data_IF_744318173984
#
_entry.id   IF_744318173984
#
_cell.length_a   1.000
_cell.length_b   1.000
_cell.length_c   1.000
_cell.angle_alpha   90.00
_cell.angle_beta   90.00
_cell.angle_gamma   90.00
#
_symmetry.space_group_name_H-M   'P 1'
#
loop_
_entity.id
_entity.type
_entity.pdbx_description
1 polymer ?
#
# COMPACT_ATOMS: atom_id res chain seq x y z
N UNK A 1 -26.29 27.99 3.84
CA UNK A 1 -25.46 27.68 4.84
C UNK A 1 -24.67 26.79 4.34
N UNK A 2 -23.29 26.64 4.37
CA UNK A 2 -22.25 25.56 4.57
C UNK A 2 -22.14 25.09 6.27
N UNK A 3 -22.52 23.56 6.07
CA UNK A 3 -22.91 22.97 7.09
C UNK A 3 -21.31 22.55 7.71
N UNK A 4 -20.92 23.38 8.74
CA UNK A 4 -19.31 23.33 9.10
C UNK A 4 -19.19 22.13 9.68
N UNK A 5 -17.88 21.75 8.79
CA UNK A 5 -17.85 19.55 9.14
C UNK A 5 -17.31 19.66 10.51
N UNK A 6 -17.66 18.56 11.34
CA UNK A 6 -16.77 18.34 12.56
C UNK A 6 -15.38 18.17 12.53
N UNK A 7 -14.51 18.49 13.43
CA UNK A 7 -13.09 19.15 13.31
C UNK A 7 -12.42 17.35 13.04
N UNK A 8 -12.88 16.46 13.97
CA UNK A 8 -12.55 14.87 13.38
C UNK A 8 -12.75 14.25 11.95
N UNK A 9 -14.17 14.62 11.33
CA UNK A 9 -14.61 14.37 9.58
C UNK A 9 -13.35 14.56 9.05
N UNK A 10 -13.10 16.57 9.21
CA UNK A 10 -12.31 17.31 8.54
C UNK A 10 -10.68 16.91 8.64
N UNK A 11 -10.25 15.97 9.89
CA UNK A 11 -9.03 15.34 9.45
C UNK A 11 -9.29 14.02 8.54
N UNK A 12 -10.16 13.34 8.73
CA UNK A 12 -10.57 12.00 8.20
C UNK A 12 -10.51 12.87 6.61
N UNK A 13 -11.33 13.40 6.12
CA UNK A 13 -11.16 13.58 4.95
C UNK A 13 -9.87 14.52 4.49
N UNK A 14 -9.23 15.04 4.90
CA UNK A 14 -7.89 15.52 4.83
C UNK A 14 -6.79 14.40 4.29
N UNK A 15 -6.67 13.48 5.49
CA UNK A 15 -5.81 12.65 5.61
C UNK A 15 -6.24 11.47 4.17
N UNK A 16 -7.37 11.33 4.37
CA UNK A 16 -8.06 10.50 3.14
C UNK A 16 -7.78 10.53 1.74
N UNK A 17 -7.58 12.08 1.19
CA UNK A 17 -6.51 12.91 -0.42
C UNK A 17 -5.65 12.02 -0.52
N UNK A 18 -4.90 12.17 0.46
CA UNK A 18 -3.14 11.67 -0.11
C UNK A 18 -3.40 10.10 -0.18
N UNK A 19 -4.21 9.32 0.30
CA UNK A 19 -4.66 7.33 0.60
C UNK A 19 -5.82 7.20 -0.19
N UNK A 20 -6.08 7.84 -1.69
CA UNK A 20 -7.51 7.93 -1.97
C UNK A 20 -7.51 6.28 -2.66
N UNK A 21 -6.82 5.56 -2.85
CA UNK A 21 -6.59 4.28 -3.53
C UNK A 21 -6.63 2.99 -2.26
N UNK A 22 -6.54 3.54 -0.85
CA UNK A 22 -5.86 2.19 -0.26
C UNK A 22 -7.20 2.30 1.05
N UNK A 23 -8.03 1.33 1.86
CA UNK A 23 -8.35 1.48 2.61
C UNK A 23 -7.67 2.42 3.77
N UNK A 24 -8.73 3.41 4.24
CA UNK A 24 -8.19 3.79 5.56
C UNK A 24 -8.70 3.57 7.02
N UNK A 25 -8.00 2.62 7.42
CA UNK A 25 -8.34 2.12 9.16
C UNK A 25 -7.86 3.53 10.01
N UNK A 26 -8.79 4.32 10.42
CA UNK A 26 -8.91 5.36 11.18
C UNK A 26 -9.41 4.71 12.69
N UNK A 27 -8.54 5.36 12.94
CA UNK A 27 -8.17 5.15 15.08
C UNK A 27 -9.13 6.29 15.68
N UNK A 28 -10.52 5.50 16.34
CA UNK A 28 -11.22 6.10 16.86
C UNK A 28 -11.49 5.86 18.28
N UNK A 29 -11.37 5.98 19.00
CA UNK A 29 -10.45 5.27 21.02
C UNK A 29 -10.32 4.35 20.56
N UNK A 30 -11.53 3.11 20.78
CA UNK A 30 -11.00 2.04 20.85
C UNK A 30 -10.85 0.75 19.40
N UNK A 31 -11.72 1.50 18.42
CA UNK A 31 -12.11 1.16 17.35
C UNK A 31 -11.10 1.52 16.31
N UNK A 32 -10.75 0.88 14.81
CA UNK A 32 -10.69 1.16 13.69
C UNK A 32 -11.77 1.31 12.88
N UNK A 33 -12.29 2.97 12.29
CA UNK A 33 -13.36 2.86 11.60
C UNK A 33 -12.79 3.37 10.38
N UNK A 34 -14.00 2.84 9.14
CA UNK A 34 -13.58 3.06 8.14
C UNK A 34 -14.78 3.78 7.37
N UNK A 35 -15.06 4.32 6.55
CA UNK A 35 -16.19 5.45 6.19
C UNK A 35 -15.88 5.11 4.53
N UNK A 36 -17.27 5.53 4.24
CA UNK A 36 -18.13 5.60 2.93
C UNK A 36 -17.44 4.55 2.14
N UNK A 37 -16.87 4.81 0.98
CA UNK A 37 -16.59 3.55 0.14
C UNK A 37 -15.72 2.88 1.01
N UNK A 38 -14.96 2.94 1.33
CA UNK A 38 -13.52 2.18 2.72
C UNK A 38 -14.75 1.31 3.05
N UNK A 39 -15.49 2.04 4.04
CA UNK A 39 -16.83 0.94 5.18
C UNK A 39 -17.42 -0.24 3.97
N UNK A 40 -17.76 0.01 2.83
CA UNK A 40 -18.05 -0.65 1.30
C UNK A 40 -17.20 -1.85 1.55
N UNK A 41 -15.68 -1.69 1.42
CA UNK A 41 -14.81 -2.43 0.98
C UNK A 41 -14.56 -3.07 2.27
N UNK A 42 -14.55 -2.78 3.39
CA UNK A 42 -14.01 -3.61 4.97
C UNK A 42 -15.12 -4.37 5.64
N UNK A 43 -16.54 -3.53 5.00
CA UNK A 43 -17.56 -4.85 5.54
C UNK A 43 -17.56 -5.78 4.66
N UNK A 44 -18.13 -5.31 3.35
CA UNK A 44 -17.39 -7.17 2.08
C UNK A 44 -16.36 -7.76 2.52
N UNK A 45 -15.22 -7.54 2.60
CA UNK A 45 -13.85 -8.04 2.87
C UNK A 45 -14.19 -9.09 3.86
N UNK A 46 -14.16 -8.05 5.59
CA UNK A 46 -14.44 -8.90 6.77
C UNK A 46 -15.60 -9.34 7.18
N UNK A 47 -16.52 -9.28 6.34
CA UNK A 47 -17.81 -10.08 6.45
C UNK A 47 -17.93 -9.53 7.63
N UNK A 48 -18.41 -7.81 8.20
CA UNK A 48 -18.77 -7.10 9.02
C UNK A 48 -19.84 -6.47 8.90
N UNK A 49 -20.55 -6.02 10.24
CA UNK A 49 -21.69 -4.94 9.85
C UNK A 49 -21.52 -3.60 9.24
N UNK A 50 -21.71 -3.03 8.17
CA UNK A 50 -21.83 -2.12 7.63
C UNK A 50 -23.29 -0.70 8.79
N UNK A 51 -22.66 -0.37 8.64
CA UNK A 51 -23.77 0.65 9.66
C UNK A 51 -23.54 2.23 9.29
N UNK A 52 -24.17 3.42 10.09
CA UNK A 52 -23.79 4.82 9.62
C UNK A 52 -23.54 5.13 10.94
N UNK A 53 -22.22 6.38 10.98
CA UNK A 53 -22.49 7.65 11.59
C UNK A 53 -22.77 9.08 11.62
N UNK A 54 -22.84 9.56 12.40
CA UNK A 54 -23.63 11.05 11.96
C UNK A 54 -22.48 11.97 12.65
N UNK A 55 -21.95 12.76 11.71
CA UNK A 55 -20.87 13.55 11.82
C UNK A 55 -21.86 15.05 11.27
N UNK A 56 -21.82 15.88 12.79
CA UNK A 56 -22.50 16.97 12.89
C UNK A 56 -23.58 16.97 12.41
N UNK A 57 -24.78 18.18 12.22
CA UNK A 57 -26.40 18.35 12.10
C UNK A 57 -27.36 17.61 11.04
N UNK A 58 -26.64 17.27 9.92
CA UNK A 58 -27.70 16.48 8.81
C UNK A 58 -25.85 15.62 7.65
N UNK A 59 -25.11 15.06 8.18
CA UNK A 59 -24.17 14.49 7.18
C UNK A 59 -24.48 12.65 7.96
N UNK A 60 -24.53 12.11 7.34
CA UNK A 60 -24.35 10.24 7.67
C UNK A 60 -23.28 9.83 6.72
N UNK A 61 -22.48 9.06 7.14
CA UNK A 61 -21.43 8.34 6.19
C UNK A 61 -21.34 7.16 6.58
N UNK A 62 -21.92 6.41 5.78
CA UNK A 62 -21.49 4.78 6.08
C UNK A 62 -20.60 4.37 6.68
N UNK A 63 -20.19 2.91 7.67
CA UNK A 63 -19.33 2.98 8.73
C UNK A 63 -19.13 1.42 8.90
N UNK A 64 -17.99 1.14 8.51
CA UNK A 64 -17.64 -0.27 9.30
C UNK A 64 -16.40 -0.18 9.84
N UNK A 65 -16.17 -1.45 10.98
CA UNK A 65 -15.34 -0.73 12.14
C UNK A 65 -14.89 -2.14 13.12
N UNK A 66 -14.13 -2.28 13.53
CA UNK A 66 -13.58 -3.40 14.97
C UNK A 66 -12.41 -2.82 15.12
N UNK A 67 -12.45 -3.12 17.04
CA UNK A 67 -11.30 -3.11 17.67
C UNK A 67 -10.65 -3.17 17.48
N UNK A 68 -9.73 -2.22 18.15
CA UNK A 68 -8.20 -1.81 17.56
C UNK A 68 -7.33 -3.26 18.00
N UNK A 69 -7.80 -4.04 18.97
CA UNK A 69 -7.00 -5.22 19.34
C UNK A 69 -6.99 -6.34 18.46
N UNK A 70 -7.83 -6.43 17.34
CA UNK A 70 -8.29 -7.40 16.44
C UNK A 70 -7.81 -6.99 14.79
N UNK A 71 -6.93 -5.91 15.19
CA UNK A 71 -6.11 -5.42 13.81
C UNK A 71 -6.12 -6.60 13.43
N UNK A 72 -4.26 -6.85 14.06
CA UNK A 72 -3.88 -8.16 13.44
C UNK A 72 -4.44 -9.37 12.49
N UNK A 73 -5.78 -9.90 12.68
CA UNK A 73 -6.07 -10.70 12.33
C UNK A 73 -7.05 -10.09 11.09
N UNK A 74 -7.99 -8.73 11.33
CA UNK A 74 -8.47 -8.46 10.29
C UNK A 74 -7.21 -7.80 9.02
N UNK A 75 -6.61 -7.34 9.34
CA UNK A 75 -5.61 -7.05 8.44
C UNK A 75 -5.11 -8.06 7.50
N UNK A 76 -4.54 -9.23 7.75
CA UNK A 76 -4.51 -10.23 7.41
C UNK A 76 -5.18 -11.04 7.00
N UNK A 77 -6.95 -10.95 7.08
CA UNK A 77 -7.60 -11.12 6.14
C UNK A 77 -7.64 -10.04 4.64
N UNK A 78 -7.58 -8.83 5.05
CA UNK A 78 -7.60 -7.79 4.06
C UNK A 78 -5.93 -8.12 3.08
N UNK A 79 -5.58 -8.10 3.17
CA UNK A 79 -4.42 -8.49 2.47
C UNK A 79 -4.15 -9.75 1.30
N UNK A 80 -4.78 -10.73 2.49
CA UNK A 80 -4.99 -11.90 1.58
C UNK A 80 -6.31 -11.62 0.70
N UNK A 81 -7.03 -10.86 0.33
CA UNK A 81 -8.18 -10.55 -0.34
C UNK A 81 -7.57 -9.15 -1.04
N UNK A 82 -6.18 -9.24 -1.40
CA UNK A 82 -5.89 -7.57 -2.30
C UNK A 82 -6.52 -6.57 -1.46
N UNK A 83 -6.66 -6.38 -0.47
CA UNK A 83 -6.53 -5.16 -0.15
C UNK A 83 -5.67 -4.25 0.78
N UNK A 84 -5.26 -2.78 0.25
CA UNK A 84 -4.28 -2.16 0.77
C UNK A 84 -4.76 -1.25 1.54
N UNK A 85 -4.07 -1.00 2.77
CA UNK A 85 -4.82 -0.51 3.86
C UNK A 85 -3.81 0.41 4.36
N UNK A 86 -4.06 1.82 4.77
CA UNK A 86 -3.47 2.85 5.78
C UNK A 86 -3.79 2.83 7.04
N UNK A 87 -2.84 2.56 8.27
CA UNK A 87 -3.15 2.68 9.78
C UNK A 87 -3.02 4.11 10.07
N UNK A 88 -3.99 4.81 10.41
CA UNK A 88 -4.31 6.43 11.01
C UNK A 88 -4.19 6.09 12.28
N UNK A 89 -2.99 6.13 13.33
CA UNK A 89 -3.19 6.12 14.93
C UNK A 89 -3.39 7.47 15.13
N UNK A 90 -3.84 7.58 16.42
CA UNK A 90 -3.91 8.45 17.38
C UNK A 90 -2.48 8.93 17.75
N UNK A 91 -1.86 10.20 17.77
CA UNK A 91 -0.15 10.68 17.31
C UNK A 91 -0.19 11.45 18.94
N UNK A 92 -1.49 11.57 19.44
CA UNK A 92 -0.90 12.45 21.03
C UNK A 92 -2.40 11.89 22.01
N UNK A 93 -2.07 11.67 23.00
CA UNK A 93 -2.93 11.34 24.23
C UNK A 93 -3.91 12.54 24.57
N UNK A 94 -3.44 13.78 24.74
CA UNK A 94 -3.74 14.91 25.02
C UNK A 94 -4.45 15.73 23.69
N UNK A 95 -5.62 15.99 23.91
CA UNK A 95 -6.35 17.10 22.71
C UNK A 95 -5.52 18.30 22.36
N UNK A 96 -4.73 19.05 21.19
CA UNK A 96 -4.58 19.81 21.08
C UNK A 96 -5.81 21.12 21.40
N UNK A 97 -4.93 22.44 21.24
CA UNK A 97 -6.03 23.72 21.55
C UNK A 97 -7.34 23.36 21.12
N UNK A 98 -7.62 23.13 20.02
CA UNK A 98 -8.88 23.22 19.20
C UNK A 98 -9.72 21.43 20.35
N UNK A 99 -9.27 20.93 21.33
CA UNK A 99 -9.63 19.61 21.76
C UNK A 99 -10.33 18.93 20.89
N UNK A 100 -9.03 18.67 19.72
CA UNK A 100 -9.06 17.24 18.85
C UNK A 100 -7.48 16.38 19.11
N UNK A 101 -7.89 14.96 19.03
CA UNK A 101 -6.53 14.20 19.38
C UNK A 101 -6.44 14.16 17.95
N UNK A 102 -4.99 14.39 17.42
CA UNK A 102 -4.33 14.45 16.04
C UNK A 102 -4.12 12.86 16.05
N UNK A 103 -4.09 12.92 14.46
CA UNK A 103 -3.97 11.72 13.75
C UNK A 103 -2.81 11.41 13.08
N UNK A 104 -2.52 10.69 12.52
CA UNK A 104 -1.55 10.32 11.70
C UNK A 104 -1.85 8.93 10.91
N UNK A 105 -0.90 8.84 9.87
CA UNK A 105 -1.08 7.75 9.30
C UNK A 105 0.34 7.03 9.16
N UNK A 106 0.43 5.87 10.44
CA UNK A 106 1.72 5.76 11.07
C UNK A 106 2.46 4.78 9.72
N UNK A 107 1.57 3.69 8.97
CA UNK A 107 1.84 2.54 8.19
C UNK A 107 1.19 2.42 6.97
N UNK A 108 1.45 2.13 5.91
CA UNK A 108 0.71 1.36 4.52
C UNK A 108 0.67 0.09 4.51
N UNK A 109 0.03 -0.88 4.41
CA UNK A 109 0.46 -2.31 4.43
C UNK A 109 -0.52 -2.72 3.08
N UNK A 110 0.28 -3.42 2.09
CA UNK A 110 0.16 -4.13 1.13
C UNK A 110 0.55 -5.35 0.87
N UNK A 111 -0.43 -6.19 0.11
CA UNK A 111 0.11 -7.77 0.20
C UNK A 111 1.68 -8.14 0.08
N UNK A 112 2.23 -7.20 -1.07
CA UNK A 112 3.73 -7.55 -1.21
C UNK A 112 4.66 -7.04 0.30
N UNK A 113 4.05 -6.14 1.21
CA UNK A 113 4.95 -5.18 1.90
C UNK A 113 4.43 -5.95 3.64
N UNK A 114 4.31 -7.09 3.23
CA UNK A 114 3.95 -7.82 4.71
C UNK A 114 5.36 -8.42 4.91
N UNK A 115 5.71 -7.91 6.59
CA UNK A 115 6.68 -9.10 7.04
C UNK A 115 6.56 -9.45 8.26
N UNK A 116 5.34 -9.32 8.90
CA UNK A 116 4.71 -10.32 9.82
C UNK A 116 5.08 -11.95 9.66
N UNK A 117 5.74 -12.57 10.36
CA UNK A 117 5.71 -14.24 10.25
C UNK A 117 4.21 -14.77 10.43
N UNK A 118 3.53 -14.07 11.06
CA UNK A 118 2.17 -14.83 11.32
C UNK A 118 1.28 -14.29 10.36
N UNK A 119 1.32 -13.36 9.37
CA UNK A 119 0.67 -13.12 8.44
C UNK A 119 1.34 -14.09 7.02
N UNK A 120 2.55 -14.69 7.27
CA UNK A 120 3.07 -15.11 5.60
C UNK A 120 2.55 -16.67 5.97
N UNK A 121 3.09 -16.98 4.48
CA UNK A 121 3.11 -18.61 4.55
C UNK A 121 4.46 -18.97 4.61
N UNK A 122 4.56 -19.42 5.59
CA UNK A 122 6.05 -20.13 5.93
C UNK A 122 6.48 -21.16 4.24
N UNK A 123 5.98 -21.20 3.39
CA UNK A 123 6.10 -22.35 2.20
C UNK A 123 5.93 -21.43 1.09
N UNK A 124 6.25 -20.28 0.81
CA UNK A 124 6.95 -19.35 -0.42
C UNK A 124 6.95 -17.91 0.18
N UNK A 125 7.72 -17.53 -1.30
CA UNK A 125 8.03 -15.93 -1.06
C UNK A 125 6.90 -15.11 -1.21
N UNK A 126 7.19 -14.06 -0.20
CA UNK A 126 6.60 -12.82 -0.61
C UNK A 126 7.00 -11.55 -1.17
N UNK A 127 6.85 -12.11 -2.83
CA UNK A 127 7.33 -11.09 -3.72
C UNK A 127 6.68 -9.62 -3.74
N UNK A 128 7.07 -8.54 -3.79
CA UNK A 128 6.82 -7.66 -4.36
C UNK A 128 7.65 -7.38 -5.20
N UNK A 129 7.12 -7.49 -6.75
CA UNK A 129 7.63 -7.48 -8.24
C UNK A 129 7.12 -5.78 -8.97
N UNK A 130 8.47 -5.62 -9.36
CA UNK A 130 8.36 -4.52 -10.52
C UNK A 130 8.85 -4.61 -11.88
N UNK A 131 8.17 -4.28 -12.70
CA UNK A 131 8.50 -4.13 -13.89
C UNK A 131 8.55 -2.85 -14.93
N UNK A 132 9.54 -2.67 -15.24
CA UNK A 132 10.18 -1.27 -16.18
C UNK A 132 9.87 -1.46 -17.36
N UNK A 133 8.81 -1.32 -18.33
CA UNK A 133 8.70 -1.29 -19.70
C UNK A 133 9.74 -0.06 -20.63
N UNK A 134 10.52 -0.13 -21.12
CA UNK A 134 11.25 0.78 -21.73
C UNK A 134 11.51 -0.34 -23.38
N UNK A 135 10.89 0.38 -24.44
CA UNK A 135 11.04 -0.15 -25.61
C UNK A 135 10.62 -1.66 -25.81
N UNK A 136 12.12 -2.60 -26.27
CA UNK A 136 11.96 -4.13 -26.08
C UNK A 136 12.39 -4.46 -25.00
N UNK A 137 13.13 -3.66 -24.48
CA UNK A 137 13.82 -4.39 -22.92
C UNK A 137 12.51 -4.56 -21.70
N UNK A 138 12.48 -5.46 -21.07
CA UNK A 138 11.54 -5.68 -20.05
C UNK A 138 12.80 -5.56 -18.70
N UNK A 139 13.01 -4.65 -17.90
CA UNK A 139 13.16 -4.09 -16.16
C UNK A 139 12.88 -5.02 -15.48
N UNK A 140 13.25 -5.99 -14.33
CA UNK A 140 12.01 -6.86 -13.57
C UNK A 140 13.23 -6.50 -11.97
N UNK A 141 12.40 -6.34 -11.20
CA UNK A 141 13.12 -6.36 -9.87
C UNK A 141 11.66 -6.68 -8.78
N UNK A 142 12.46 -8.08 -7.89
CA UNK A 142 11.93 -8.01 -6.92
C UNK A 142 12.31 -8.42 -4.94
N UNK A 143 11.86 -8.39 -4.52
CA UNK A 143 12.30 -8.26 -3.25
C UNK A 143 11.27 -9.08 -2.16
N UNK A 144 11.82 -9.58 -2.10
CA UNK A 144 11.14 -10.20 -0.33
C UNK A 144 11.57 -9.75 0.83
N UNK A 145 10.81 -9.02 1.95
CA UNK A 145 10.53 -7.76 2.57
C UNK A 145 11.23 -8.95 4.10
N UNK A 146 10.75 -9.80 4.00
CA UNK A 146 10.70 -10.85 5.44
C UNK A 146 12.03 -11.43 5.30
N UNK A 147 12.63 -11.77 4.00
CA UNK A 147 13.67 -12.35 4.18
C UNK A 147 15.10 -11.19 3.47
N UNK A 148 14.64 -10.08 3.41
CA UNK A 148 15.59 -9.06 2.54
C UNK A 148 16.69 -9.82 1.05
N UNK A 149 15.53 -10.91 0.37
CA UNK A 149 16.15 -10.88 -0.50
C UNK A 149 15.86 -9.91 -2.00
N UNK A 150 16.43 -9.86 -2.55
CA UNK A 150 16.74 -8.38 -4.29
C UNK A 150 17.13 -9.39 -4.76
N UNK A 151 16.25 -9.12 -5.89
CA UNK A 151 17.01 -9.34 -7.42
C UNK A 151 16.57 -8.68 -8.58
N UNK A 152 17.32 -7.96 -9.64
CA UNK A 152 17.31 -7.34 -10.34
C UNK A 152 17.45 -7.88 -11.70
N UNK A 153 17.15 -8.04 -13.12
CA UNK A 153 17.68 -9.17 -14.04
C UNK A 153 17.01 -8.23 -15.35
N UNK A 154 17.35 -8.24 -16.94
CA UNK A 154 16.12 -7.72 -17.68
C UNK A 154 15.84 -9.17 -18.52
N UNK A 155 14.71 -9.01 -19.15
CA UNK A 155 13.46 -9.72 -20.04
C UNK A 155 13.47 -9.47 -21.28
N UNK A 156 13.08 -10.26 -22.31
CA UNK A 156 12.00 -9.98 -23.49
C UNK A 156 10.91 -10.41 -22.82
N UNK A 157 9.81 -10.01 -24.14
CA UNK A 157 8.60 -9.77 -24.07
C UNK A 157 8.01 -11.68 -23.79
N UNK A 158 8.55 -12.19 -24.60
CA UNK A 158 8.65 -13.68 -24.35
C UNK A 158 8.57 -14.40 -23.67
N UNK A 159 9.92 -14.15 -22.30
CA UNK A 159 9.75 -14.81 -20.92
C UNK A 159 8.95 -13.90 -19.89
N UNK A 160 8.41 -12.91 -20.24
CA UNK A 160 7.90 -11.81 -19.41
C UNK A 160 6.26 -13.21 -18.52
N UNK A 161 5.88 -13.49 -19.26
CA UNK A 161 4.92 -14.53 -18.64
C UNK A 161 5.12 -15.55 -17.99
N UNK A 162 6.13 -16.41 -18.02
CA UNK A 162 6.74 -17.27 -17.46
C UNK A 162 7.67 -17.10 -16.32
N UNK A 163 8.18 -15.87 -16.25
CA UNK A 163 9.13 -15.11 -15.27
C UNK A 163 7.54 -14.79 -14.14
N UNK A 164 7.18 -14.07 -14.58
CA UNK A 164 5.92 -14.05 -13.68
C UNK A 164 4.88 -15.03 -12.95
N UNK A 165 4.82 -15.77 -13.91
CA UNK A 165 4.34 -17.01 -13.12
C UNK A 165 4.82 -17.79 -12.09
N UNK A 166 6.43 -17.85 -12.74
CA UNK A 166 7.37 -18.55 -11.64
C UNK A 166 7.33 -18.08 -10.19
N UNK A 167 7.80 -16.38 -10.31
CA UNK A 167 7.75 -15.77 -9.07
C UNK A 167 6.40 -15.65 -8.18
N UNK A 168 5.57 -15.73 -8.89
CA UNK A 168 3.92 -15.27 -8.38
C UNK A 168 4.05 -14.56 -7.14
N UNK A 169 4.50 -13.58 -7.78
CA UNK A 169 4.13 -12.18 -6.82
C UNK A 169 2.97 -12.18 -5.98
N UNK A 170 3.20 -11.63 -4.94
CA UNK A 170 1.91 -10.99 -4.14
C UNK A 170 1.95 -9.67 -4.66
N UNK A 171 2.19 -8.51 -5.26
CA UNK A 171 2.56 -7.38 -5.47
C UNK A 171 2.86 -7.49 -6.89
N UNK A 172 2.50 -6.85 -7.99
CA UNK A 172 3.02 -6.35 -8.96
C UNK A 172 2.67 -4.50 -9.46
N UNK A 173 3.99 -4.21 -9.29
CA UNK A 173 4.05 -2.98 -9.99
C UNK A 173 4.22 -2.14 -11.08
N UNK A 174 4.35 -1.52 -11.72
CA UNK A 174 4.32 -1.31 -13.19
C UNK A 174 4.01 -0.29 -13.71
N UNK A 175 5.16 -0.01 -14.46
CA UNK A 175 5.37 1.92 -14.63
C UNK A 175 4.28 2.22 -15.83
N UNK A 176 3.97 1.49 -17.35
CA UNK A 176 3.49 1.79 -17.85
C UNK A 176 2.11 0.47 -18.11
N UNK A 177 0.95 1.71 -18.89
CA UNK A 177 -0.20 1.07 -18.93
C UNK A 177 -0.17 -0.04 -20.01
N UNK A 178 0.46 0.11 -20.92
CA UNK A 178 0.31 -0.39 -21.85
C UNK A 178 1.04 -1.90 -21.65
N UNK A 179 1.94 -2.26 -20.90
CA UNK A 179 2.93 -3.47 -19.98
C UNK A 179 1.28 -3.83 -19.20
N UNK A 180 0.43 -3.47 -18.77
CA UNK A 180 -0.50 -4.01 -17.88
C UNK A 180 -1.56 -5.27 -18.61
N UNK A 181 -1.55 -5.09 -20.28
CA UNK A 181 -2.65 -6.07 -21.11
C UNK A 181 -1.38 -7.47 -21.29
N UNK A 182 0.09 -7.20 -20.89
CA UNK A 182 1.12 -8.22 -20.90
C UNK A 182 1.19 -9.14 -19.94
N UNK A 183 0.41 -8.21 -18.62
CA UNK A 183 0.62 -9.53 -17.47
C UNK A 183 -0.47 -9.49 -16.79
N UNK A 184 -1.33 -10.83 -16.89
CA UNK A 184 -2.36 -11.16 -16.18
C UNK A 184 -2.16 -11.67 -14.44
N UNK A 185 -2.49 -10.98 -13.88
CA UNK A 185 -1.97 -10.35 -12.34
C UNK A 185 -3.18 -9.71 -11.46
N UNK A 186 -3.17 -10.40 -10.47
CA UNK A 186 -4.40 -9.92 -9.82
C UNK A 186 -3.93 -8.61 -8.64
N UNK A 187 -3.05 -8.81 -8.13
CA UNK A 187 -2.53 -7.51 -7.47
C UNK A 187 -1.66 -6.48 -7.94
N UNK A 188 -1.98 -5.57 -9.07
CA UNK A 188 -1.77 -5.01 -10.21
C UNK A 188 -1.49 -3.03 -9.50
N UNK A 189 -0.24 -2.89 -9.51
CA UNK A 189 -0.09 -1.13 -9.15
C UNK A 189 0.38 -0.56 -10.51
N UNK A 190 -0.46 0.25 -11.03
CA UNK A 190 0.50 1.35 -11.72
C UNK A 190 0.92 2.62 -11.25
N UNK A 191 1.93 2.90 -11.48
CA UNK A 191 2.55 4.35 -10.95
C UNK A 191 2.54 5.17 -11.59
N UNK A 192 1.49 6.57 -11.64
CA UNK A 192 1.83 7.31 -12.39
C UNK A 192 3.30 7.88 -12.91
N UNK A 193 3.27 8.09 -14.41
CA UNK A 193 4.50 8.18 -14.92
C UNK A 193 5.19 9.08 -14.29
N UNK A 194 4.30 10.60 -13.81
CA UNK A 194 4.94 12.10 -13.62
C UNK A 194 5.89 11.52 -11.98
N UNK A 195 5.18 10.32 -11.49
CA UNK A 195 6.03 9.95 -10.28
C UNK A 195 7.45 8.74 -10.62
N UNK A 196 7.25 8.29 -11.69
CA UNK A 196 8.61 7.66 -12.39
C UNK A 196 9.78 8.49 -13.16
N UNK A 197 9.24 10.21 -13.32
CA UNK A 197 10.16 10.75 -13.24
C UNK A 197 10.98 11.58 -12.65
N UNK A 198 10.66 11.14 -11.10
CA UNK A 198 11.13 11.73 -10.11
C UNK A 198 12.34 10.86 -9.62
N UNK A 199 11.71 9.26 -9.82
CA UNK A 199 12.57 8.13 -9.65
C UNK A 199 13.40 7.69 -11.03
N UNK A 200 13.03 8.30 -11.86
CA UNK A 200 13.97 8.18 -13.36
C UNK A 200 15.45 8.99 -12.77
N UNK A 201 16.19 7.84 -11.83
CA UNK A 201 17.25 7.75 -12.37
C UNK A 201 18.33 9.07 -13.77
N UNK A 202 18.79 9.81 -12.85
CA UNK A 202 20.03 10.39 -12.92
C UNK A 202 20.52 9.30 -13.54
N UNK A 203 21.14 9.22 -15.02
CA UNK A 203 21.84 8.86 -15.73
C UNK A 203 23.18 7.67 -14.92
N UNK A 204 23.46 8.42 -14.08
CA UNK A 204 24.45 7.64 -12.63
C UNK A 204 23.93 6.41 -12.15
N UNK A 205 22.19 6.14 -12.13
CA UNK A 205 21.80 4.75 -11.43
C UNK A 205 21.79 3.78 -12.68
N UNK A 206 21.95 3.85 -14.11
CA UNK A 206 22.50 2.72 -14.98
C UNK A 206 23.82 2.58 -15.05
N UNK A 207 24.69 3.92 -14.33
CA UNK A 207 26.55 3.59 -14.29
C UNK A 207 26.84 2.82 -12.70
N UNK A 208 25.80 2.89 -12.11
CA UNK A 208 25.55 2.47 -10.69
C UNK A 208 25.10 1.07 -10.20
N UNK A 209 23.88 0.71 -11.10
CA UNK A 209 23.93 -0.65 -11.60
C UNK A 209 24.54 -1.69 -12.00
N UNK A 210 25.60 -0.87 -13.15
CA UNK A 210 26.43 -1.76 -13.33
C UNK A 210 27.94 -2.18 -12.01
N UNK A 211 27.83 -1.35 -11.67
CA UNK A 211 28.89 -1.04 -10.24
C UNK A 211 28.31 -2.50 -9.18
N UNK A 212 26.71 -2.76 -9.51
CA UNK A 212 25.95 -3.24 -8.43
C UNK A 212 27.20 -5.12 -7.80
N UNK A 213 27.83 -5.55 -8.86
CA UNK A 213 28.51 -6.42 -8.71
C UNK A 213 28.89 -6.13 -7.17
N UNK A 214 29.24 -5.22 -6.52
CA UNK A 214 29.55 -5.09 -5.22
C UNK A 214 28.45 -4.92 -3.91
N UNK A 215 27.92 -5.63 -3.49
CA UNK A 215 27.13 -5.63 -2.48
C UNK A 215 27.50 -4.50 -1.47
N UNK A 216 28.66 -4.06 -1.18
CA UNK A 216 27.96 -2.86 -0.23
C UNK A 216 27.28 -1.53 -0.46
N UNK A 217 27.11 -1.56 -1.98
CA UNK A 217 26.73 -0.61 -2.18
C UNK A 217 24.86 -0.43 -2.15
N UNK A 218 24.52 -1.53 -2.06
CA UNK A 218 23.38 -2.04 -2.26
C UNK A 218 22.21 -1.81 -0.30
N UNK A 219 23.70 -2.24 0.49
CA UNK A 219 22.86 -1.56 1.65
C UNK A 219 22.60 -0.39 2.39
N UNK A 220 23.66 0.52 1.52
CA UNK A 220 23.98 1.83 1.85
C UNK A 220 22.92 2.78 1.75
N UNK A 221 21.76 2.11 0.70
CA UNK A 221 20.79 2.90 -0.58
C UNK A 221 19.72 2.92 -0.04
N UNK A 222 19.41 1.30 0.25
CA UNK A 222 18.13 0.80 0.88
C UNK A 222 16.96 1.75 2.04
N UNK A 223 17.41 3.00 2.40
CA UNK A 223 17.16 3.82 2.80
C UNK A 223 16.22 4.93 2.40
N UNK A 224 16.22 4.94 0.44
CA UNK A 224 15.81 5.74 -0.18
C UNK A 224 14.46 4.86 -1.16
N UNK A 225 14.92 3.39 -0.78
CA UNK A 225 13.22 2.84 -1.17
C UNK A 225 12.07 3.02 -0.06
N UNK A 226 11.90 4.52 0.49
CA UNK A 226 10.55 4.85 0.74
C UNK A 226 9.24 4.56 0.02
N UNK A 227 8.98 3.62 -0.07
CA UNK A 227 7.55 3.21 -0.26
C UNK A 227 6.60 3.46 0.55
#
# INVERSE_FOLDING_TARGET
MSSKMTPAWEQYVNIKKDYADVVLLFRMGDFYEAFDKDAHVLSEKLEITLTQKQFGKNQKHDLAGFPYHSLSQHLSTLLKKDVKVAICEQTSEQTNIKGIIEREVVRVVSPGTIFEDYMLDNQSNNYLTSLYFSNNIIGISYIDVSTSEIKVSKLNTQSLSSEISRLNPAELIINNRDGIDLVDHSSKMILPEDDFEDFIFESNVVQSLNKLSEQEWFYSNLSLIHI
#
